data_IF_511168616828
#
_entry.id   IF_511168616828
#
_cell.length_a   1.000
_cell.length_b   1.000
_cell.length_c   1.000
_cell.angle_alpha   90.00
_cell.angle_beta   90.00
_cell.angle_gamma   90.00
#
_symmetry.space_group_name_H-M   'P 1'
#
loop_
_entity.id
_entity.type
_entity.pdbx_description
1 polymer ?
#
# COMPACT_ATOMS: atom_id res chain seq x y z
N UNK A 1 17.32 -2.10 23.29
CA UNK A 1 16.48 -1.19 23.50
C UNK A 1 16.10 0.57 23.59
N UNK A 2 15.98 0.92 22.64
CA UNK A 2 15.60 2.50 23.51
C UNK A 2 14.04 2.75 23.22
N UNK A 3 13.81 3.41 24.58
CA UNK A 3 12.57 3.35 24.97
C UNK A 3 12.19 5.17 24.00
N UNK A 4 13.11 5.38 23.68
CA UNK A 4 12.29 6.90 22.74
C UNK A 4 12.03 6.66 21.43
N UNK A 5 12.22 5.01 20.91
CA UNK A 5 11.84 5.01 19.27
C UNK A 5 10.57 4.14 19.24
N UNK A 6 10.03 4.07 20.73
CA UNK A 6 8.54 3.23 20.94
C UNK A 6 7.86 3.97 21.56
N UNK A 7 6.35 3.31 21.30
CA UNK A 7 5.04 4.19 21.92
C UNK A 7 4.27 3.02 22.96
N UNK A 8 3.53 3.54 23.12
CA UNK A 8 2.27 3.03 24.03
C UNK A 8 1.18 2.03 23.17
N UNK A 9 1.35 0.70 22.74
CA UNK A 9 0.18 0.08 22.13
C UNK A 9 -0.92 -0.12 22.72
N UNK A 10 -1.44 -0.05 23.75
CA UNK A 10 -3.01 0.42 24.43
C UNK A 10 -3.21 1.33 23.75
N UNK A 11 -4.49 1.09 22.99
CA UNK A 11 -5.48 2.26 22.22
C UNK A 11 -6.24 3.07 23.48
N UNK A 12 -6.30 2.43 24.89
CA UNK A 12 -7.13 3.27 25.66
C UNK A 12 -6.02 3.64 26.83
N UNK A 13 -4.96 4.22 26.36
CA UNK A 13 -4.18 5.16 27.08
C UNK A 13 -3.71 6.34 26.35
N UNK A 14 -4.10 7.47 27.02
CA UNK A 14 -3.92 8.88 26.37
C UNK A 14 -2.64 9.28 25.23
N UNK A 15 -1.51 8.21 26.32
CA UNK A 15 -0.01 8.59 25.26
C UNK A 15 0.45 7.59 24.34
N UNK A 16 -1.35 6.71 23.86
CA UNK A 16 -0.83 5.68 22.98
C UNK A 16 -0.41 6.45 21.82
N UNK A 17 0.62 5.65 20.83
CA UNK A 17 1.29 5.65 19.73
C UNK A 17 1.69 7.13 19.88
N UNK A 18 2.41 7.44 20.89
CA UNK A 18 3.16 8.98 20.94
C UNK A 18 4.87 8.74 21.41
N UNK A 19 5.71 8.89 20.05
CA UNK A 19 7.19 8.55 20.70
C UNK A 19 7.98 9.62 20.93
N UNK A 20 8.75 9.82 21.91
CA UNK A 20 9.61 10.51 21.67
C UNK A 20 9.02 11.61 23.26
N UNK A 21 8.42 11.48 23.93
CA UNK A 21 7.19 11.64 24.82
C UNK A 21 8.17 11.30 25.99
N UNK A 22 9.01 10.70 26.43
CA UNK A 22 9.45 10.20 27.54
C UNK A 22 8.23 9.67 28.00
N UNK A 23 6.89 8.75 27.66
CA UNK A 23 6.12 8.01 28.47
C UNK A 23 7.04 6.79 28.91
N UNK A 24 7.89 5.93 27.51
CA UNK A 24 7.81 4.75 28.14
C UNK A 24 9.66 4.66 28.96
N UNK A 25 9.72 3.44 29.60
CA UNK A 25 10.87 3.47 30.38
C UNK A 25 11.04 1.44 29.85
N UNK A 26 12.65 1.34 30.20
CA UNK A 26 13.11 0.04 30.02
C UNK A 26 12.05 -0.75 31.06
N UNK A 27 11.08 -1.88 31.28
CA UNK A 27 10.57 -2.86 32.27
C UNK A 27 11.98 -3.95 32.87
N UNK A 28 12.29 -4.77 31.09
CA UNK A 28 12.95 -5.70 32.06
C UNK A 28 14.31 -5.73 30.51
N UNK A 29 15.08 -5.57 31.16
CA UNK A 29 16.03 -6.18 29.62
C UNK A 29 16.27 -7.51 29.22
N UNK A 30 15.93 -8.32 30.76
CA UNK A 30 16.32 -9.54 30.28
C UNK A 30 15.14 -10.47 28.99
N UNK A 31 13.87 -9.65 29.40
CA UNK A 31 12.91 -10.59 28.76
C UNK A 31 12.86 -9.30 27.69
N UNK A 32 13.42 -8.38 27.37
CA UNK A 32 13.01 -7.42 26.43
C UNK A 32 11.83 -6.44 26.51
N UNK A 33 11.63 -5.65 27.61
CA UNK A 33 10.10 -5.55 27.96
C UNK A 33 10.16 -4.10 28.30
N UNK A 34 8.93 -2.89 27.67
CA UNK A 34 9.14 -1.83 28.32
C UNK A 34 7.68 -1.63 29.09
N UNK A 35 7.71 -0.44 29.73
CA UNK A 35 6.55 -0.19 30.41
C UNK A 35 6.32 1.44 30.22
N UNK A 36 4.92 1.28 29.90
CA UNK A 36 4.45 2.97 29.30
C UNK A 36 4.05 3.43 31.46
N UNK A 37 4.58 4.61 31.42
CA UNK A 37 4.32 5.18 32.65
C UNK A 37 3.03 6.01 33.03
N UNK A 38 2.32 6.26 31.78
CA UNK A 38 0.63 6.98 31.85
C UNK A 38 -0.03 5.78 32.34
N UNK A 39 0.03 4.23 31.30
CA UNK A 39 -1.02 3.39 31.68
C UNK A 39 -0.55 2.29 32.89
N UNK A 40 0.86 2.34 32.74
CA UNK A 40 1.58 1.38 33.54
C UNK A 40 1.38 0.18 32.86
N UNK A 41 1.07 -0.56 31.52
CA UNK A 41 0.79 -1.32 31.34
C UNK A 41 2.54 -2.05 30.40
N UNK A 42 2.79 -3.34 30.27
CA UNK A 42 4.12 -3.44 30.06
C UNK A 42 3.89 -4.37 28.98
N UNK A 43 4.76 -4.29 27.70
CA UNK A 43 4.77 -4.86 26.40
C UNK A 43 5.98 -5.23 26.01
N UNK A 44 6.32 -6.06 25.32
CA UNK A 44 7.61 -6.63 24.95
C UNK A 44 7.59 -5.67 23.68
N UNK A 45 9.55 -6.28 23.16
CA UNK A 45 10.17 -5.56 22.03
C UNK A 45 9.10 -5.69 21.13
N UNK A 46 9.36 -6.26 20.64
CA UNK A 46 8.48 -6.88 19.11
C UNK A 46 6.86 -7.05 19.01
N UNK A 47 5.96 -6.32 20.13
CA UNK A 47 4.93 -6.37 19.98
C UNK A 47 4.40 -5.16 19.24
N UNK A 48 3.10 -5.47 18.18
CA UNK A 48 2.72 -5.01 17.28
C UNK A 48 3.92 -5.16 15.73
N UNK A 49 4.75 -6.14 16.47
CA UNK A 49 5.57 -6.67 14.53
C UNK A 49 5.11 -8.03 14.08
N UNK A 50 5.78 -8.68 13.18
CA UNK A 50 5.73 -9.79 12.45
C UNK A 50 6.56 -10.80 13.97
N UNK A 51 7.36 -10.64 14.35
CA UNK A 51 8.37 -11.28 15.11
C UNK A 51 7.50 -11.46 16.45
N UNK A 52 6.27 -10.65 16.94
CA UNK A 52 5.97 -11.23 18.21
C UNK A 52 5.31 -12.51 18.00
N UNK A 53 5.66 -12.68 19.80
CA UNK A 53 5.37 -14.26 19.83
C UNK A 53 5.94 -15.65 19.33
N UNK A 54 6.55 -15.15 17.98
CA UNK A 54 7.38 -16.06 17.04
C UNK A 54 8.59 -16.84 17.94
N UNK A 55 8.66 -18.18 17.95
CA UNK A 55 9.97 -18.76 18.85
C UNK A 55 10.93 -18.71 18.02
N UNK A 56 11.11 -19.12 16.57
CA UNK A 56 11.66 -18.95 15.66
C UNK A 56 12.53 -18.17 15.50
N UNK A 57 14.01 -17.72 15.73
CA UNK A 57 14.98 -16.85 15.17
C UNK A 57 14.70 -16.05 14.34
N UNK A 58 14.28 -14.88 14.33
CA UNK A 58 14.37 -13.31 13.77
C UNK A 58 15.01 -13.51 12.30
N UNK A 59 15.66 -13.92 11.82
CA UNK A 59 16.77 -13.79 10.65
C UNK A 59 16.26 -15.18 9.57
N UNK A 60 15.78 -16.34 10.33
CA UNK A 60 14.70 -17.38 9.37
C UNK A 60 13.72 -16.53 8.71
N UNK A 61 12.95 -15.80 9.77
CA UNK A 61 11.15 -15.71 9.62
C UNK A 61 11.85 -14.18 8.13
N UNK A 62 12.53 -13.66 8.41
CA UNK A 62 13.25 -12.69 7.51
C UNK A 62 13.23 -13.23 6.31
N UNK A 63 14.65 -14.29 5.71
CA UNK A 63 15.08 -15.03 5.00
C UNK A 63 13.74 -15.48 4.31
N UNK A 64 12.93 -16.44 4.85
CA UNK A 64 11.49 -17.54 4.63
C UNK A 64 10.87 -16.36 3.88
N UNK A 65 10.37 -15.23 4.66
CA UNK A 65 9.36 -14.16 4.37
C UNK A 65 10.22 -13.72 2.87
N UNK A 66 11.12 -13.12 2.82
CA UNK A 66 11.78 -12.18 1.24
C UNK A 66 11.83 -13.37 0.24
N UNK A 67 12.09 -14.90 0.34
CA UNK A 67 11.82 -15.37 -0.48
C UNK A 67 10.30 -16.15 -0.80
N UNK A 68 9.31 -15.53 -0.51
CA UNK A 68 8.03 -15.68 -0.24
C UNK A 68 7.38 -14.22 -1.51
N UNK A 69 8.23 -13.38 -0.48
CA UNK A 69 7.59 -12.02 -1.37
C UNK A 69 8.39 -12.47 -2.95
N UNK A 70 9.46 -12.53 -2.96
CA UNK A 70 10.05 -12.94 -4.69
C UNK A 70 9.50 -14.30 -5.26
N UNK A 71 8.09 -15.04 -4.73
CA UNK A 71 7.50 -15.82 -5.33
C UNK A 71 8.29 -16.81 -5.12
N UNK A 72 9.16 -17.66 -4.45
CA UNK A 72 9.71 -18.78 -4.12
C UNK A 72 8.73 -19.95 -3.58
N UNK A 73 8.57 -20.82 -4.07
CA UNK A 73 7.12 -21.78 -3.75
C UNK A 73 7.38 -22.20 -2.08
N UNK A 74 6.40 -22.17 -1.67
CA UNK A 74 6.05 -22.75 -0.26
C UNK A 74 7.03 -24.10 0.35
N UNK A 75 6.86 -25.03 -0.98
CA UNK A 75 7.46 -26.68 -0.49
C UNK A 75 8.99 -26.31 -1.04
N UNK A 76 9.39 -25.02 -1.77
CA UNK A 76 11.15 -25.10 -1.79
C UNK A 76 11.63 -24.80 -0.38
N UNK A 77 11.22 -23.34 0.30
CA UNK A 77 10.98 -23.52 1.31
C UNK A 77 11.11 -24.52 2.58
N UNK A 78 10.10 -25.10 2.36
CA UNK A 78 9.94 -26.37 3.79
C UNK A 78 11.18 -27.33 2.76
N UNK A 79 11.23 -28.00 2.22
CA UNK A 79 12.44 -28.55 1.82
C UNK A 79 13.84 -27.99 2.22
N UNK A 80 14.28 -26.66 2.23
CA UNK A 80 15.18 -26.13 2.14
C UNK A 80 15.43 -25.74 3.77
N UNK A 81 14.50 -25.74 4.37
CA UNK A 81 14.56 -24.94 5.34
C UNK A 81 14.45 -25.99 6.87
N UNK A 82 13.71 -27.48 6.40
CA UNK A 82 13.31 -28.49 7.61
C UNK A 82 12.15 -27.69 8.13
N UNK A 83 11.27 -26.55 7.57
CA UNK A 83 10.04 -25.59 8.24
C UNK A 83 8.60 -27.09 8.18
N UNK A 84 7.43 -26.63 9.01
CA UNK A 84 6.33 -27.31 8.86
C UNK A 84 5.56 -26.46 8.05
N UNK A 85 5.16 -26.81 7.11
CA UNK A 85 4.41 -25.96 5.81
C UNK A 85 3.21 -24.88 6.43
N UNK A 86 2.33 -25.25 7.23
CA UNK A 86 1.92 -24.38 7.79
C UNK A 86 2.29 -23.25 8.93
N UNK A 87 3.82 -23.42 9.16
CA UNK A 87 4.43 -22.73 9.86
C UNK A 87 4.78 -21.74 8.72
N UNK A 88 5.14 -21.87 7.53
CA UNK A 88 5.01 -21.23 6.44
C UNK A 88 4.36 -20.28 6.17
N UNK A 89 3.55 -20.88 5.50
CA UNK A 89 2.16 -20.35 5.61
C UNK A 89 1.56 -19.36 6.73
N UNK A 90 1.69 -19.35 7.74
CA UNK A 90 1.48 -18.53 8.47
C UNK A 90 2.00 -17.43 8.80
N UNK A 91 3.42 -17.86 8.27
CA UNK A 91 4.48 -16.60 8.43
C UNK A 91 4.34 -15.76 6.99
N UNK A 92 3.48 -16.09 6.16
CA UNK A 92 2.92 -15.66 4.98
C UNK A 92 1.73 -14.58 5.43
N UNK A 93 0.62 -15.12 5.95
CA UNK A 93 0.04 -14.98 6.21
C UNK A 93 -0.01 -13.72 7.15
N UNK A 94 0.23 -13.53 8.16
CA UNK A 94 1.47 -12.46 9.22
C UNK A 94 1.98 -11.26 8.53
N UNK A 95 2.38 -11.69 7.59
CA UNK A 95 3.68 -10.70 7.23
C UNK A 95 2.57 -9.68 5.82
N UNK A 96 1.58 -10.68 5.39
CA UNK A 96 0.66 -9.81 4.85
C UNK A 96 -0.18 -9.07 5.15
N UNK A 97 -1.10 -9.35 6.32
CA UNK A 97 -1.84 -8.69 7.16
C UNK A 97 -1.09 -7.39 7.57
N UNK A 98 0.52 -7.48 8.43
CA UNK A 98 1.28 -6.12 8.79
C UNK A 98 1.67 -5.60 7.54
N UNK A 99 1.90 -5.82 6.39
CA UNK A 99 1.88 -5.25 5.09
C UNK A 99 1.42 -4.81 4.86
N UNK A 100 -0.53 -4.83 5.01
CA UNK A 100 -1.48 -4.39 4.66
C UNK A 100 -1.58 -3.04 5.82
N UNK A 101 -1.36 -3.29 6.58
CA UNK A 101 -1.19 -2.32 8.07
C UNK A 101 -0.33 -1.08 7.44
N UNK A 102 0.76 -1.26 7.30
CA UNK A 102 1.84 -0.64 6.82
C UNK A 102 1.64 0.25 5.42
N UNK A 103 1.20 -0.26 4.91
CA UNK A 103 0.69 0.21 3.60
C UNK A 103 -0.60 1.20 3.92
N UNK A 104 -1.71 0.90 4.54
CA UNK A 104 -2.46 1.73 4.85
C UNK A 104 -2.12 2.81 5.52
N UNK A 105 -1.33 2.87 6.34
CA UNK A 105 -0.92 4.08 7.32
C UNK A 105 0.08 5.08 6.33
N UNK A 106 1.15 4.29 5.56
CA UNK A 106 2.17 5.07 5.14
C UNK A 106 1.81 5.44 3.63
N UNK A 107 1.08 4.86 2.70
CA UNK A 107 0.43 5.06 1.60
C UNK A 107 -0.49 5.57 1.29
N UNK A 108 -1.38 5.41 1.70
CA UNK A 108 -2.94 5.82 2.10
C UNK A 108 -2.90 6.75 2.68
N UNK A 109 -2.24 7.49 1.93
CA UNK A 109 -2.43 9.38 2.60
C UNK A 109 -2.31 10.19 1.62
N UNK A 110 -3.03 11.31 1.90
CA UNK A 110 -3.23 12.15 0.79
C UNK A 110 -1.88 12.68 0.15
N UNK A 111 -1.54 12.85 -1.44
CA UNK A 111 -0.72 13.36 -2.11
C UNK A 111 -0.80 13.49 -3.60
N UNK A 112 0.43 14.37 -4.27
CA UNK A 112 0.34 14.70 -5.51
C UNK A 112 0.45 13.91 -6.88
N UNK A 113 -0.49 12.77 -6.65
CA UNK A 113 -0.58 11.85 -7.71
C UNK A 113 -0.29 12.01 -8.90
N UNK A 114 -0.36 13.04 -9.78
CA UNK A 114 -0.33 13.49 -11.01
C UNK A 114 -1.06 12.79 -12.26
N UNK A 115 -0.73 11.46 -11.81
CA UNK A 115 -1.60 10.04 -13.18
C UNK A 115 -0.83 9.05 -12.47
N UNK A 116 -2.55 8.36 -12.53
CA UNK A 116 -3.09 6.77 -12.25
C UNK A 116 -2.97 5.77 -13.38
N UNK A 117 -2.76 5.02 -13.57
CA UNK A 117 -3.30 4.08 -13.97
C UNK A 117 -3.09 2.61 -13.33
N UNK A 118 -4.62 2.19 -13.78
CA UNK A 118 -5.43 1.45 -12.99
C UNK A 118 -6.02 -0.47 -14.28
N UNK A 119 -5.66 -1.42 -13.42
CA UNK A 119 -5.96 -2.25 -14.04
C UNK A 119 -6.63 -3.46 -13.63
N UNK A 120 -6.90 -4.75 -13.63
CA UNK A 120 -7.30 -5.75 -13.05
C UNK A 120 -6.83 -7.05 -13.71
N UNK A 121 -6.31 -7.97 -12.55
CA UNK A 121 -6.10 -9.35 -13.24
C UNK A 121 -6.56 -10.63 -13.05
N UNK A 122 -7.15 -11.51 -13.53
CA UNK A 122 -7.91 -12.21 -13.87
C UNK A 122 -7.40 -14.01 -13.05
N UNK A 123 -7.48 -13.84 -11.57
CA UNK A 123 -7.20 -14.96 -11.07
C UNK A 123 -7.67 -16.91 -11.25
N UNK A 124 -7.38 -17.50 -11.39
CA UNK A 124 -7.97 -18.45 -11.48
C UNK A 124 -7.42 -19.70 -9.76
N UNK A 125 -8.64 -19.29 -9.53
CA UNK A 125 -8.77 -20.17 -8.09
C UNK A 125 -8.86 -21.43 -7.95
N UNK A 126 -8.78 -22.65 -6.98
CA UNK A 126 -9.32 -23.89 -7.14
C UNK A 126 -10.70 -23.98 -7.31
N UNK A 127 -11.53 -24.07 -8.47
CA UNK A 127 -13.43 -24.29 -8.61
C UNK A 127 -13.33 -23.16 -9.08
N UNK A 128 -12.83 -21.61 -8.97
CA UNK A 128 -13.69 -20.61 -8.78
C UNK A 128 -12.45 -19.65 -9.55
N UNK A 129 -12.91 -18.53 -10.22
CA UNK A 129 -12.48 -17.35 -10.96
C UNK A 129 -12.06 -16.04 -9.39
N UNK A 130 -11.37 -15.24 -9.61
CA UNK A 130 -11.50 -13.96 -8.77
C UNK A 130 -10.35 -13.07 -9.60
N UNK A 131 -11.21 -11.78 -9.52
CA UNK A 131 -10.49 -10.52 -9.69
C UNK A 131 -9.45 -10.16 -8.75
N UNK A 132 -8.69 -9.54 -9.38
CA UNK A 132 -7.56 -8.68 -8.31
C UNK A 132 -7.34 -7.10 -9.26
N UNK A 133 -7.89 -5.97 -8.56
CA UNK A 133 -7.84 -4.92 -8.80
C UNK A 133 -6.51 -4.33 -8.69
N UNK A 134 -5.42 -3.69 -9.79
CA UNK A 134 -4.13 -2.33 -8.81
C UNK A 134 -4.47 -1.59 -9.13
N UNK A 135 -4.22 -0.51 -8.82
CA UNK A 135 -3.62 0.93 -9.29
C UNK A 135 -2.00 1.61 -9.00
N UNK A 136 -1.34 2.11 -9.89
CA UNK A 136 0.28 2.78 -9.60
C UNK A 136 -0.15 4.02 -10.35
N UNK A 137 0.90 4.82 -8.97
CA UNK A 137 0.94 6.15 -9.89
C UNK A 137 2.03 5.72 -10.63
N UNK A 138 2.23 6.70 -11.54
CA UNK A 138 2.67 7.10 -12.75
C UNK A 138 4.34 7.44 -12.32
N UNK A 139 4.57 8.86 -11.96
CA UNK A 139 5.83 9.47 -11.66
C UNK A 139 6.58 8.64 -10.80
N UNK A 140 6.22 8.25 -9.91
CA UNK A 140 6.93 7.34 -8.92
C UNK A 140 6.94 5.84 -8.86
N UNK A 141 6.09 5.48 -9.81
CA UNK A 141 5.95 3.99 -9.48
C UNK A 141 5.05 3.01 -8.68
N UNK A 142 5.16 3.60 -7.32
CA UNK A 142 4.19 3.51 -6.02
C UNK A 142 2.86 2.91 -6.17
N UNK A 143 2.59 1.32 -6.09
CA UNK A 143 1.85 0.62 -5.84
C UNK A 143 0.71 1.73 -5.27
N UNK A 144 -0.57 1.75 -5.49
CA UNK A 144 -1.53 2.80 -4.47
C UNK A 144 -2.76 1.33 -3.71
N UNK A 145 -2.49 0.06 -3.81
CA UNK A 145 -3.33 -0.88 -3.28
C UNK A 145 -3.85 -1.43 -4.99
N UNK A 146 -4.86 -2.64 -3.87
CA UNK A 146 -5.73 -3.63 -4.88
C UNK A 146 -6.74 -3.88 -3.97
N UNK A 147 -7.60 -4.47 -4.63
CA UNK A 147 -8.56 -5.12 -4.09
C UNK A 147 -8.97 -6.40 -4.83
N UNK A 148 -9.22 -7.46 -4.15
CA UNK A 148 -9.65 -9.00 -4.54
C UNK A 148 -10.86 -9.11 -4.51
N UNK A 149 -11.50 -9.30 -5.59
CA UNK A 149 -13.10 -9.83 -5.54
C UNK A 149 -13.93 -11.17 -6.41
N UNK A 150 -14.73 -12.33 -6.04
CA UNK A 150 -15.10 -12.97 -6.65
C UNK A 150 -15.94 -12.26 -7.89
N UNK A 151 -16.30 -11.01 -8.31
CA UNK A 151 -16.21 -10.35 -9.25
C UNK A 151 -15.90 -9.38 -10.04
N UNK A 152 -16.24 -9.46 -11.59
CA UNK A 152 -16.18 -7.93 -11.96
C UNK A 152 -16.65 -7.24 -12.49
N UNK A 153 -17.10 -6.28 -11.64
CA UNK A 153 -18.30 -5.20 -11.53
C UNK A 153 -17.71 -4.40 -10.80
N UNK A 154 -18.91 -3.16 -11.09
CA UNK A 154 -18.91 -2.11 -11.09
C UNK A 154 -18.21 -1.79 -9.09
N UNK A 155 -18.33 -2.45 -8.35
CA UNK A 155 -18.47 -2.91 -6.71
C UNK A 155 -16.57 -2.56 -6.42
N UNK A 156 -16.25 -3.64 -7.46
CA UNK A 156 -14.83 -3.85 -7.54
C UNK A 156 -13.61 -2.48 -8.38
N UNK A 157 -14.32 -2.42 -9.19
CA UNK A 157 -13.93 -0.75 -9.64
C UNK A 157 -13.54 0.28 -8.61
N UNK A 158 -15.16 0.43 -7.93
CA UNK A 158 -15.31 1.53 -7.19
C UNK A 158 -14.32 1.28 -5.75
N UNK A 159 -14.56 0.51 -5.49
CA UNK A 159 -13.53 0.11 -4.17
C UNK A 159 -11.97 0.43 -4.46
N UNK A 160 -11.73 -0.03 -5.70
CA UNK A 160 -10.57 0.10 -5.68
C UNK A 160 -10.05 1.82 -6.01
N UNK A 161 -10.75 2.63 -6.71
CA UNK A 161 -10.84 3.87 -6.82
C UNK A 161 -11.37 4.69 -5.29
N UNK A 162 -11.71 4.20 -4.64
CA UNK A 162 -12.23 4.91 -3.44
C UNK A 162 -10.88 4.69 -2.75
N UNK A 163 -9.84 3.38 -2.68
CA UNK A 163 -8.10 3.68 -2.08
C UNK A 163 -7.46 4.72 -3.01
N UNK A 164 -7.42 4.47 -4.22
CA UNK A 164 -7.06 5.50 -5.02
C UNK A 164 -7.47 7.36 -4.16
N UNK A 165 -8.70 7.02 -4.22
CA UNK A 165 -8.94 8.31 -3.51
C UNK A 165 -8.17 9.10 -2.18
N UNK A 166 -8.29 7.61 -1.46
CA UNK A 166 -7.31 8.10 0.13
C UNK A 166 -5.80 8.55 -0.25
N UNK A 167 -5.53 8.03 -1.41
CA UNK A 167 -3.69 8.38 -1.42
C UNK A 167 -4.05 9.85 -2.16
N UNK A 168 -5.28 10.54 -2.59
CA UNK A 168 -5.01 11.77 -3.65
C UNK A 168 -5.13 12.75 -2.86
N UNK A 169 -4.38 13.86 -3.08
CA UNK A 169 -5.19 15.39 -2.97
C UNK A 169 -5.57 15.67 -4.08
N UNK A 170 -6.34 17.01 -3.60
CA UNK A 170 -7.40 17.60 -4.51
C UNK A 170 -6.82 18.80 -5.71
N UNK A 171 -6.21 17.75 -6.87
CA UNK A 171 -4.88 18.87 -7.49
C UNK A 171 -5.62 17.68 -9.07
N UNK A 172 -4.91 18.66 -9.96
CA UNK A 172 -4.88 17.44 -11.27
C UNK A 172 -4.44 16.66 -11.48
N UNK A 173 -5.47 15.68 -12.16
CA UNK A 173 -4.89 13.92 -11.82
C UNK A 173 -5.55 13.48 -12.78
N UNK A 174 -4.59 13.12 -13.79
CA UNK A 174 -4.75 11.83 -15.44
C UNK A 174 -4.78 10.54 -14.63
N UNK A 175 -6.32 10.32 -14.99
CA UNK A 175 -6.18 8.24 -14.94
C UNK A 175 -6.02 7.83 -16.41
N UNK A 176 -5.47 6.86 -16.50
CA UNK A 176 -5.38 6.05 -17.59
C UNK A 176 -5.67 4.62 -17.18
N UNK A 177 -7.02 4.44 -18.42
CA UNK A 177 -7.30 2.97 -17.77
C UNK A 177 -7.63 1.94 -19.13
N UNK A 178 -8.36 1.02 -19.29
CA UNK A 178 -8.60 0.11 -20.42
C UNK A 178 -9.99 1.13 -20.65
N UNK A 179 -10.67 0.05 -21.90
CA UNK A 179 -12.00 0.59 -22.42
C UNK A 179 -12.66 0.27 -21.83
N UNK A 180 -12.74 -0.14 -20.48
CA UNK A 180 -13.92 -0.25 -19.22
C UNK A 180 -14.73 0.56 -19.17
N UNK A 181 -16.25 0.93 -19.08
CA UNK A 181 -16.47 1.85 -18.57
C UNK A 181 -16.66 2.05 -17.00
N UNK A 182 -16.81 0.99 -16.29
CA UNK A 182 -17.19 0.75 -14.86
C UNK A 182 -15.81 2.09 -14.66
N UNK A 183 -14.53 1.77 -14.75
CA UNK A 183 -13.40 2.78 -14.38
C UNK A 183 -14.00 3.60 -14.31
N UNK A 184 -14.61 4.88 -15.50
CA UNK A 184 -15.04 5.92 -15.78
C UNK A 184 -16.38 6.32 -14.57
N UNK A 185 -17.37 5.53 -14.52
CA UNK A 185 -18.09 5.72 -13.22
C UNK A 185 -17.72 6.02 -11.90
N UNK A 186 -17.00 4.92 -12.11
CA UNK A 186 -16.20 4.48 -10.47
C UNK A 186 -15.09 5.85 -10.03
N UNK A 187 -14.23 6.26 -11.22
CA UNK A 187 -13.47 7.46 -11.14
C UNK A 187 -14.51 9.08 -10.48
N UNK A 188 -15.07 8.89 -11.38
CA UNK A 188 -16.55 9.79 -10.92
C UNK A 188 -17.32 9.98 -10.19
N UNK A 189 -17.26 8.88 -9.51
CA UNK A 189 -18.13 8.64 -7.87
C UNK A 189 -17.27 9.07 -6.80
N UNK A 190 -16.36 8.30 -7.13
CA UNK A 190 -15.01 7.91 -6.05
C UNK A 190 -14.57 9.84 -6.11
N UNK A 191 -14.45 10.63 -6.99
CA UNK A 191 -13.70 11.53 -6.74
C UNK A 191 -14.62 12.60 -6.98
N UNK A 192 -15.30 12.84 -5.17
CA UNK A 192 -16.36 14.02 -4.81
C UNK A 192 -15.98 14.42 -3.43
N UNK A 193 -16.40 15.46 -3.23
CA UNK A 193 -16.38 16.12 -2.09
C UNK A 193 -17.49 16.85 -1.40
N UNK A 194 -17.61 16.91 -0.25
CA UNK A 194 -18.69 17.37 0.41
C UNK A 194 -19.09 18.97 0.17
N UNK A 195 -20.15 19.26 -0.27
CA UNK A 195 -20.43 20.99 -0.61
C UNK A 195 -21.24 21.09 1.21
N UNK A 196 -20.35 22.21 1.35
CA UNK A 196 -20.82 22.08 2.96
C UNK A 196 -22.72 23.19 2.40
N UNK A 197 -23.51 23.00 3.16
CA UNK A 197 -24.79 23.04 3.11
C UNK A 197 -25.71 22.74 4.31
N UNK A 198 -26.95 23.19 4.60
CA UNK A 198 -27.93 22.98 5.90
C UNK A 198 -27.78 21.15 5.96
N UNK A 199 -28.06 21.38 7.73
CA UNK A 199 -28.65 19.78 8.14
C UNK A 199 -28.90 18.59 6.84
N UNK A 200 -28.43 17.35 6.62
CA UNK A 200 -29.12 16.61 6.00
C UNK A 200 -27.86 16.12 5.43
N UNK A 201 -28.11 15.42 4.19
CA UNK A 201 -27.48 14.57 3.39
C UNK A 201 -26.42 15.46 2.42
N UNK A 202 -25.06 15.78 2.81
CA UNK A 202 -24.29 16.68 1.86
C UNK A 202 -24.43 16.32 0.50
N UNK A 203 -24.84 17.43 -0.26
CA UNK A 203 -24.65 17.18 -1.63
C UNK A 203 -23.04 16.98 -1.69
N UNK A 204 -22.59 16.04 -2.78
CA UNK A 204 -21.27 15.79 -3.32
C UNK A 204 -20.83 16.44 -4.73
N UNK A 205 -19.86 17.31 -5.00
CA UNK A 205 -19.36 17.97 -5.52
C UNK A 205 -18.03 16.97 -6.20
N UNK A 206 -17.92 17.07 -7.56
CA UNK A 206 -16.84 16.22 -8.54
C UNK A 206 -15.61 17.40 -7.98
N UNK A 207 -14.56 16.71 -7.81
CA UNK A 207 -13.35 17.39 -8.63
C UNK A 207 -12.93 18.01 -9.65
N UNK A 208 -12.66 19.41 -9.88
CA UNK A 208 -12.76 19.55 -10.92
C UNK A 208 -11.76 19.43 -11.90
N UNK A 209 -10.65 18.95 -11.31
CA UNK A 209 -9.07 18.77 -12.58
C UNK A 209 -8.80 17.28 -12.76
N UNK A 210 -10.07 16.14 -12.36
CA UNK A 210 -9.97 14.98 -12.84
C UNK A 210 -9.99 14.87 -14.16
N UNK A 211 -8.88 14.27 -15.18
CA UNK A 211 -8.99 13.71 -16.26
C UNK A 211 -8.87 12.31 -16.35
N UNK A 212 -9.69 11.93 -17.71
CA UNK A 212 -9.39 10.24 -18.04
C UNK A 212 -9.66 9.94 -19.58
N UNK A 213 -8.54 9.31 -19.69
CA UNK A 213 -8.25 8.77 -20.50
C UNK A 213 -8.15 7.11 -21.05
N UNK A 214 -9.11 6.33 -22.01
CA UNK A 214 -8.84 5.07 -22.04
C UNK A 214 -7.93 4.87 -23.23
N UNK A 215 -7.49 3.45 -22.99
CA UNK A 215 -6.71 2.81 -24.30
C UNK A 215 -7.52 1.66 -24.69
N UNK A 216 -7.99 1.36 -25.99
CA UNK A 216 -9.15 0.62 -26.85
C UNK A 216 -8.42 -0.04 -27.40
N UNK A 217 -8.03 -1.34 -26.90
CA UNK A 217 -7.26 -2.24 -27.64
C UNK A 217 -8.30 -2.88 -29.20
N UNK A 218 -8.44 -2.54 -30.32
CA UNK A 218 -9.32 -3.64 -31.30
C UNK A 218 -8.73 -5.03 -31.35
N UNK A 219 -9.48 -5.95 -31.22
CA UNK A 219 -9.18 -7.25 -31.26
C UNK A 219 -9.70 -7.51 -32.81
N UNK A 220 -8.81 -8.51 -33.52
CA UNK A 220 -9.58 -9.65 -34.88
C UNK A 220 -8.65 -10.89 -34.44
N UNK A 221 -9.35 -12.19 -34.38
CA UNK A 221 -8.79 -13.34 -34.50
C UNK A 221 -7.77 -13.32 -33.12
N UNK A 222 -8.05 -12.72 -31.78
CA UNK A 222 -7.49 -13.00 -30.81
C UNK A 222 -6.36 -12.25 -30.92
N UNK A 223 -6.31 -11.38 -31.64
CA UNK A 223 -4.95 -10.82 -31.82
C UNK A 223 -5.07 -9.03 -31.53
N UNK A 224 -4.39 -8.41 -31.34
CA UNK A 224 -4.41 -7.09 -31.15
C UNK A 224 -3.81 -6.28 -32.44
N UNK A 225 -4.86 -6.05 -33.24
CA UNK A 225 -5.07 -5.34 -34.33
C UNK A 225 -5.00 -3.79 -33.93
N UNK A 226 -5.02 -3.21 -33.37
CA UNK A 226 -5.47 -1.28 -33.63
C UNK A 226 -5.36 -1.15 -31.85
N UNK A 227 -5.15 -0.11 -31.48
CA UNK A 227 -5.33 0.61 -30.39
C UNK A 227 -5.79 2.20 -30.42
N UNK A 228 -6.98 2.06 -29.86
CA UNK A 228 -7.11 3.61 -30.20
C UNK A 228 -7.02 4.24 -28.77
N UNK A 229 -6.48 5.34 -28.31
CA UNK A 229 -6.65 6.75 -27.68
C UNK A 229 -7.63 7.14 -27.30
N UNK A 230 -8.66 7.48 -26.62
CA UNK A 230 -9.57 8.39 -26.33
C UNK A 230 -9.20 9.38 -24.84
N UNK A 231 -9.84 10.39 -25.04
CA UNK A 231 -9.87 11.62 -24.13
C UNK A 231 -11.40 11.35 -23.69
N UNK A 232 -12.04 11.01 -22.58
CA UNK A 232 -13.36 10.66 -22.01
C UNK A 232 -13.70 12.25 -20.93
N UNK A 233 -12.64 12.79 -20.36
CA UNK A 233 -13.00 14.00 -19.82
C UNK A 233 -11.97 14.63 -19.57
N UNK A 234 -11.62 15.85 -19.89
CA UNK A 234 -10.39 17.21 -19.83
C UNK A 234 -10.08 17.15 -21.44
N UNK A 235 -9.31 18.20 -21.41
CA UNK A 235 -8.67 18.82 -22.35
C UNK A 235 -7.71 18.03 -23.39
N UNK A 236 -7.28 17.97 -24.71
CA UNK A 236 -6.28 17.14 -25.41
C UNK A 236 -5.12 17.67 -24.09
N UNK A 237 -5.02 19.30 -24.27
CA UNK A 237 -3.35 20.20 -23.80
C UNK A 237 -3.51 19.70 -22.15
N UNK A 238 -4.31 19.99 -21.53
CA UNK A 238 -4.52 19.12 -19.70
C UNK A 238 -3.89 17.99 -19.68
N UNK A 239 -4.21 16.87 -20.53
CA UNK A 239 -3.46 15.70 -20.83
C UNK A 239 -1.93 15.67 -21.04
N UNK A 240 -2.05 16.44 -22.40
CA UNK A 240 -0.58 16.57 -22.70
C UNK A 240 0.47 16.82 -21.51
N UNK A 241 -0.16 17.88 -21.06
CA UNK A 241 0.57 18.72 -19.61
C UNK A 241 0.97 18.03 -18.66
N UNK A 242 -0.34 16.99 -18.04
CA UNK A 242 0.32 16.09 -17.69
C UNK A 242 1.41 14.58 -17.93
N UNK A 243 1.09 13.96 -18.82
CA UNK A 243 1.59 13.04 -19.87
C UNK A 243 3.11 13.86 -19.72
N UNK A 244 3.49 14.84 -19.81
CA UNK A 244 5.04 15.70 -19.84
C UNK A 244 6.00 15.94 -18.33
N UNK A 245 4.84 15.97 -17.77
CA UNK A 245 4.85 16.00 -15.60
C UNK A 245 5.93 14.65 -15.23
N UNK A 246 4.68 13.88 -15.43
CA UNK A 246 4.70 12.62 -15.16
C UNK A 246 5.80 11.25 -15.81
N UNK A 247 5.95 11.36 -16.67
CA UNK A 247 6.69 10.66 -17.84
C UNK A 247 7.11 11.23 -18.85
N UNK A 248 7.73 12.36 -18.52
CA UNK A 248 8.57 12.72 -20.12
C UNK A 248 8.00 13.13 -21.43
N UNK A 249 6.36 13.16 -21.29
CA UNK A 249 6.09 13.23 -22.48
C UNK A 249 5.23 12.08 -23.04
N UNK A 250 5.12 11.79 -24.34
CA UNK A 250 4.44 10.52 -24.83
C UNK A 250 2.94 10.18 -25.32
N UNK A 251 2.67 9.25 -25.65
CA UNK A 251 0.86 8.96 -25.80
C UNK A 251 0.54 8.48 -24.29
N UNK A 252 -0.98 8.51 -24.45
CA UNK A 252 -1.72 7.78 -23.39
C UNK A 252 -1.41 6.55 -23.63
N UNK A 253 -1.32 5.89 -22.42
CA UNK A 253 -0.98 4.10 -22.56
C UNK A 253 -1.01 3.76 -20.72
N UNK A 254 -1.85 2.86 -20.92
CA UNK A 254 -1.44 1.65 -19.69
C UNK A 254 -0.39 0.90 -19.28
N UNK A 255 0.73 1.27 -19.95
CA UNK A 255 1.95 0.23 -20.05
C UNK A 255 2.92 -0.03 -18.51
N UNK A 256 2.72 1.19 -17.71
CA UNK A 256 2.76 1.12 -16.24
C UNK A 256 2.54 0.32 -15.49
N UNK A 257 1.08 -0.03 -15.93
CA UNK A 257 0.27 -0.73 -15.03
C UNK A 257 0.05 -2.68 -15.33
N UNK A 258 0.50 -2.41 -16.89
CA UNK A 258 1.20 -3.82 -17.52
C UNK A 258 1.99 -4.27 -17.05
N UNK A 259 3.31 -3.60 -16.45
CA UNK A 259 4.77 -3.89 -16.28
C UNK A 259 4.32 -4.05 -14.48
N UNK A 260 3.79 -3.22 -13.64
CA UNK A 260 3.37 -4.03 -12.60
C UNK A 260 2.31 -5.26 -12.32
N UNK A 261 1.62 -5.57 -13.22
CA UNK A 261 0.78 -6.45 -13.65
C UNK A 261 1.82 -7.64 -13.57
N UNK A 262 2.57 -8.13 -14.31
CA UNK A 262 3.89 -8.40 -14.76
C UNK A 262 4.65 -8.68 -13.59
N UNK A 263 5.26 -7.85 -12.38
CA UNK A 263 5.54 -8.34 -11.94
C UNK A 263 4.73 -8.92 -10.34
N UNK A 264 3.48 -9.02 -10.13
CA UNK A 264 2.62 -9.48 -9.54
C UNK A 264 2.83 -11.00 -9.77
N UNK A 265 2.62 -11.33 -11.20
CA UNK A 265 2.29 -12.87 -11.38
C UNK A 265 3.55 -13.38 -11.35
N UNK A 266 4.86 -13.22 -11.34
CA UNK A 266 6.07 -13.62 -10.92
C UNK A 266 6.34 -13.31 -9.98
N UNK A 267 5.56 -12.72 -8.61
CA UNK A 267 6.47 -13.29 -7.48
C UNK A 267 4.40 -13.69 -6.70
N UNK A 268 3.96 -13.93 -7.14
CA UNK A 268 2.47 -14.67 -6.77
C UNK A 268 2.21 -16.03 -7.98
N UNK A 269 2.29 -17.12 -6.90
CA UNK A 269 2.55 -18.20 -7.80
C UNK A 269 0.64 -18.29 -8.66
N UNK A 270 -0.26 -17.99 -7.62
CA UNK A 270 -1.56 -17.98 -8.16
C UNK A 270 -1.96 -17.12 -9.69
N UNK A 271 -0.82 -16.39 -10.05
CA UNK A 271 -0.76 -15.22 -10.87
C UNK A 271 -0.61 -15.50 -12.14
N UNK A 272 0.13 -16.72 -12.10
CA UNK A 272 1.27 -16.97 -13.29
C UNK A 272 0.31 -17.67 -14.14
N UNK A 273 0.16 -17.27 -15.87
CA UNK A 273 -0.51 -17.60 -16.74
C UNK A 273 -0.31 -18.80 -16.97
N UNK A 274 -1.66 -19.97 -17.08
CA UNK A 274 -1.27 -21.54 -17.22
C UNK A 274 -0.63 -22.08 -16.14
N UNK A 275 -0.43 -21.48 -15.11
CA UNK A 275 0.44 -21.96 -13.48
C UNK A 275 -0.36 -23.01 -12.98
N UNK A 276 0.33 -24.04 -12.18
CA UNK A 276 -1.17 -25.07 -11.90
C UNK A 276 -0.93 -24.96 -10.15
N UNK A 277 -0.63 -23.89 -9.72
CA UNK A 277 -0.44 -23.07 -8.73
C UNK A 277 -1.68 -22.31 -8.35
N UNK A 278 -2.58 -22.98 -8.00
CA UNK A 278 -4.15 -22.73 -7.91
C UNK A 278 -4.10 -22.26 -6.27
N UNK A 279 -4.42 -20.67 -6.34
CA UNK A 279 -4.99 -20.58 -4.55
C UNK A 279 -6.26 -21.49 -4.27
N UNK A 280 -6.23 -21.44 -3.10
CA UNK A 280 -7.46 -22.29 -2.43
C UNK A 280 -8.17 -21.00 -1.59
N UNK A 281 -7.65 -19.93 -0.99
CA UNK A 281 -8.66 -18.96 -0.75
C UNK A 281 -8.36 -17.57 -0.75
N UNK A 282 -9.53 -17.10 -1.00
CA UNK A 282 -8.94 -15.28 -1.03
C UNK A 282 -8.24 -14.69 -0.07
N UNK A 283 -8.49 -14.72 0.81
CA UNK A 283 -7.69 -14.16 1.67
C UNK A 283 -6.20 -14.63 1.84
N UNK A 284 -6.18 -15.28 1.53
CA UNK A 284 -4.52 -15.80 1.26
C UNK A 284 -3.43 -14.49 -0.10
N UNK A 285 -4.66 -14.97 -1.36
CA UNK A 285 -4.35 -14.04 -2.41
C UNK A 285 -4.12 -12.24 -2.25
N UNK A 286 -5.04 -11.91 -1.18
CA UNK A 286 -4.94 -10.74 -0.52
C UNK A 286 -3.81 -10.60 0.36
N UNK A 287 -3.20 -11.44 1.08
CA UNK A 287 -1.88 -11.38 1.94
C UNK A 287 -0.41 -11.40 1.21
N UNK A 288 -0.95 -12.21 0.07
CA UNK A 288 0.22 -12.08 -1.35
C UNK A 288 0.21 -10.89 -2.02
N UNK A 289 -0.72 -10.43 -1.95
CA UNK A 289 -0.88 -9.21 -3.01
C UNK A 289 -0.41 -7.89 -1.56
N UNK A 290 -0.69 -7.62 -0.82
CA UNK A 290 -0.25 -6.80 0.59
C UNK A 290 1.40 -6.98 0.48
N UNK A 291 1.69 -7.95 0.56
CA UNK A 291 3.13 -8.47 0.74
C UNK A 291 4.09 -8.16 -0.39
N UNK A 292 3.22 -8.46 -1.51
CA UNK A 292 4.72 -8.57 -2.83
C UNK A 292 4.54 -6.42 -3.11
N UNK A 293 3.38 -5.93 -3.02
CA UNK A 293 3.21 -4.96 -3.32
C UNK A 293 4.34 -3.64 -2.28
N UNK A 294 4.19 -4.25 -0.84
CA UNK A 294 5.05 -3.24 0.20
C UNK A 294 6.15 -3.56 -0.48
N UNK A 295 6.61 -4.51 -0.42
CA UNK A 295 8.11 -5.37 -0.61
C UNK A 295 8.23 -4.34 -1.97
N UNK A 296 7.33 -4.44 -3.23
CA UNK A 296 7.84 -3.54 -4.29
C UNK A 296 8.23 -2.53 -3.83
N UNK A 297 7.66 -1.45 -2.91
CA UNK A 297 7.26 -0.15 -2.84
C UNK A 297 8.63 -0.03 -2.13
N UNK A 298 8.53 -0.25 -1.01
CA UNK A 298 9.86 0.02 -0.09
C UNK A 298 11.38 -0.43 -0.14
N UNK A 299 11.10 -2.35 -0.62
CA UNK A 299 12.30 -3.27 -0.63
C UNK A 299 12.87 -3.26 -2.34
N UNK A 300 12.53 -2.29 -2.84
CA UNK A 300 12.62 -2.95 -4.29
C UNK A 300 13.34 -1.58 -5.18
N UNK A 301 14.39 -1.37 -5.34
CA UNK A 301 15.26 -0.25 -6.21
C UNK A 301 14.10 -1.03 -7.82
N UNK A 302 13.97 0.16 -8.18
CA UNK A 302 13.30 0.36 -9.44
C UNK A 302 14.61 1.11 -10.63
N UNK A 303 14.89 0.13 -11.65
CA UNK A 303 15.56 1.18 -12.13
C UNK A 303 15.73 2.61 -13.11
N UNK A 304 13.96 2.52 -13.40
CA UNK A 304 13.78 4.07 -14.05
C UNK A 304 13.68 4.91 -12.96
N UNK A 305 13.70 5.06 -11.79
CA UNK A 305 13.64 6.25 -11.02
C UNK A 305 15.02 6.52 -10.39
N UNK A 306 15.97 5.83 -10.90
CA UNK A 306 17.30 6.26 -10.51
C UNK A 306 17.74 7.37 -11.26
N UNK A 307 18.65 8.34 -10.27
CA UNK A 307 18.67 9.74 -10.89
C UNK A 307 20.31 9.69 -11.06
N UNK A 308 20.32 10.39 -11.82
CA UNK A 308 22.11 10.21 -12.17
C UNK A 308 23.07 11.39 -11.14
N UNK A 309 23.77 11.03 -10.90
CA UNK A 309 24.75 11.77 -9.83
C UNK A 309 25.74 12.34 -10.57
N UNK A 310 26.68 13.70 -11.00
CA UNK A 310 27.48 14.21 -11.70
C UNK A 310 28.70 14.26 -10.80
N UNK A 311 29.60 12.69 -10.46
CA UNK A 311 31.08 13.48 -9.79
C UNK A 311 31.84 14.45 -9.92
N UNK A 312 32.55 14.92 -9.22
CA UNK A 312 34.28 15.65 -10.49
C UNK A 312 34.45 14.44 -10.77
N UNK A 313 35.04 14.77 -12.06
CA UNK A 313 35.79 13.96 -12.59
C UNK A 313 34.83 13.24 -13.93
N UNK A 314 33.72 13.89 -13.76
CA UNK A 314 32.67 13.01 -15.26
C UNK A 314 32.40 11.46 -15.10
N UNK A 315 32.67 11.07 -13.71
CA UNK A 315 32.01 9.88 -13.04
C UNK A 315 30.56 9.67 -12.96
N UNK A 316 29.72 9.30 -13.89
CA UNK A 316 28.56 8.75 -13.43
C UNK A 316 28.04 7.82 -12.38
N UNK A 317 27.34 8.66 -11.69
CA UNK A 317 27.40 7.37 -10.63
C UNK A 317 25.07 7.42 -10.36
N UNK A 318 24.82 6.82 -10.32
CA UNK A 318 23.12 6.66 -9.89
C UNK A 318 22.51 6.43 -8.75
N UNK A 319 22.14 6.88 -8.08
CA UNK A 319 21.13 7.55 -7.05
C UNK A 319 19.88 6.43 -7.26
N UNK A 320 20.32 5.14 -6.81
CA UNK A 320 18.91 4.42 -7.18
C UNK A 320 17.39 4.62 -5.73
N UNK A 321 16.80 4.36 -6.63
CA UNK A 321 15.63 4.77 -5.49
C UNK A 321 14.19 3.41 -5.78
N UNK A 322 13.74 3.20 -4.79
CA UNK A 322 12.48 2.64 -4.50
C UNK A 322 11.09 3.45 -5.02
N UNK A 323 10.16 3.08 -4.99
CA UNK A 323 8.78 3.27 -5.40
C UNK A 323 8.41 4.60 -4.32
N UNK A 324 8.77 3.90 -2.87
CA UNK A 324 8.45 4.74 -1.54
C UNK A 324 9.11 5.74 -1.45
N UNK A 325 10.71 5.84 -1.50
CA UNK A 325 11.73 7.08 -2.20
C UNK A 325 11.13 8.10 -2.83
N UNK A 326 10.72 7.48 -4.14
CA UNK A 326 10.68 8.49 -5.23
C UNK A 326 9.24 9.13 -4.83
N UNK A 327 8.79 8.81 -4.30
CA UNK A 327 7.22 9.34 -3.69
C UNK A 327 7.18 10.13 -2.06
N UNK A 328 8.39 10.00 -1.54
CA UNK A 328 8.95 11.07 -0.43
C UNK A 328 8.39 10.65 0.80
N UNK A 329 8.02 8.70 0.87
CA UNK A 329 7.44 8.06 1.77
C UNK A 329 9.02 8.14 3.01
N UNK A 330 9.88 7.75 2.46
CA UNK A 330 11.19 7.63 3.47
C UNK A 330 12.21 7.93 2.16
N UNK A 331 13.14 7.91 3.44
CA UNK A 331 14.35 8.63 2.74
C UNK A 331 15.62 7.27 2.28
N UNK A 332 15.18 6.31 2.61
CA UNK A 332 16.12 4.96 2.15
C UNK A 332 15.74 3.52 2.07
N UNK A 333 16.01 2.89 1.14
CA UNK A 333 15.59 1.87 1.06
C UNK A 333 15.35 0.88 2.11
N UNK A 334 14.21 0.00 2.86
CA UNK A 334 14.17 -0.59 3.65
C UNK A 334 14.40 -1.92 3.32
N UNK A 335 15.01 -2.63 4.60
CA UNK A 335 15.14 -3.99 4.68
C UNK A 335 14.19 -4.93 4.79
N UNK A 336 13.54 -6.01 4.11
CA UNK A 336 12.59 -6.96 4.94
C UNK A 336 12.38 -6.80 6.15
N UNK A 337 13.58 -7.26 7.01
CA UNK A 337 13.87 -7.10 8.63
C UNK A 337 13.17 -5.76 8.93
N UNK A 338 13.13 -4.46 8.80
CA UNK A 338 12.84 -3.11 8.77
C UNK A 338 11.64 -3.21 8.56
N UNK A 339 10.94 -3.67 7.75
CA UNK A 339 9.38 -3.27 7.12
C UNK A 339 8.71 -4.44 7.90
N UNK A 340 9.29 -5.72 8.26
CA UNK A 340 9.05 -6.42 9.42
C UNK A 340 8.85 -6.20 11.01
N UNK A 341 9.61 -5.12 11.06
CA UNK A 341 9.86 -4.90 12.29
C UNK A 341 9.12 -3.49 12.44
N UNK A 342 8.57 -2.50 11.46
CA UNK A 342 7.99 -1.51 11.22
C UNK A 342 6.54 -1.61 12.62
N UNK A 343 6.39 -0.75 13.54
CA UNK A 343 5.36 -0.38 14.13
C UNK A 343 4.17 0.44 13.71
N UNK A 344 2.84 0.18 13.49
CA UNK A 344 2.06 0.98 12.83
C UNK A 344 1.49 1.72 14.35
N UNK A 345 1.71 2.74 14.47
CA UNK A 345 1.19 3.79 15.42
C UNK A 345 -0.21 2.99 15.35
N UNK A 346 -1.19 3.65 16.81
CA UNK A 346 -2.41 3.08 16.84
C UNK A 346 -3.20 4.38 16.47
N UNK A 347 -4.27 4.41 16.47
CA UNK A 347 -5.46 5.96 15.61
C UNK A 347 -4.70 6.56 17.31
N UNK A 348 -4.90 7.87 17.03
CA UNK A 348 -4.76 9.14 18.24
C UNK A 348 -5.60 8.47 19.44
N UNK A 349 -5.42 8.66 20.72
CA UNK A 349 -6.59 8.73 21.80
C UNK A 349 -7.41 9.58 21.39
N UNK A 350 -8.76 9.09 21.85
CA UNK A 350 -9.71 10.29 22.00
C UNK A 350 -10.41 9.56 23.28
N UNK A 351 -10.97 10.98 23.84
CA UNK A 351 -10.98 10.95 25.06
C UNK A 351 -12.81 10.62 24.99
N UNK A 352 -13.21 9.71 26.22
CA UNK A 352 -13.99 9.29 26.73
C UNK A 352 -15.74 9.81 26.32
N UNK A 353 -16.55 10.10 25.52
CA UNK A 353 -17.43 10.84 25.31
C UNK A 353 -18.62 10.37 26.67
N UNK A 354 -18.30 11.24 27.83
CA UNK A 354 -19.18 11.56 28.46
C UNK A 354 -20.15 12.74 28.37
N UNK A 355 -21.49 12.70 29.13
CA UNK A 355 -22.74 13.60 29.31
C UNK A 355 -21.62 14.51 30.29
N UNK A 356 -21.79 16.00 29.47
CA UNK A 356 -21.51 17.07 30.70
C UNK A 356 -20.01 17.49 30.09
N UNK A 357 -19.67 18.54 30.93
CA UNK A 357 -18.33 18.93 30.80
C UNK A 357 -16.86 17.93 31.44
N UNK A 358 -15.81 18.16 30.32
CA UNK A 358 -15.23 17.36 30.80
C UNK A 358 -14.32 17.87 32.22
N UNK A 359 -14.17 16.79 33.02
CA UNK A 359 -13.56 17.24 34.22
C UNK A 359 -11.57 17.61 34.10
N UNK A 360 -11.35 18.85 35.08
CA UNK A 360 -9.99 19.30 34.80
C UNK A 360 -9.21 18.43 34.60
N UNK A 361 -9.23 17.02 35.25
CA UNK A 361 -8.20 15.55 35.22
C UNK A 361 -8.98 15.57 33.33
N UNK A 362 -9.30 15.15 33.00
CA UNK A 362 -9.61 15.20 31.29
C UNK A 362 -9.36 16.13 30.81
N UNK A 363 -9.31 17.31 30.88
CA UNK A 363 -8.94 18.65 30.07
C UNK A 363 -7.43 18.17 29.94
N UNK A 364 -6.69 17.79 31.24
CA UNK A 364 -5.04 17.90 31.42
C UNK A 364 -4.94 17.10 30.25
N UNK A 365 -5.48 16.05 30.61
CA UNK A 365 -5.06 14.76 29.63
C UNK A 365 -5.34 15.35 28.35
N UNK A 366 -6.03 15.53 27.58
CA UNK A 366 -6.48 16.04 26.03
C UNK A 366 -5.63 17.06 25.84
N UNK A 367 -4.96 18.03 26.81
CA UNK A 367 -4.02 19.16 26.43
C UNK A 367 -2.60 18.59 26.28
N UNK A 368 -2.05 17.90 27.20
CA UNK A 368 -1.13 17.11 26.96
C UNK A 368 -0.95 16.03 25.81
N UNK A 369 -1.64 15.45 25.53
CA UNK A 369 -1.76 14.08 24.03
C UNK A 369 -2.92 14.39 23.21
N UNK A 370 -3.56 15.33 22.68
CA UNK A 370 -4.13 15.24 21.90
C UNK A 370 -3.76 16.54 20.87
N UNK A 371 -3.19 17.15 21.31
CA UNK A 371 -2.24 18.16 20.71
C UNK A 371 -1.68 17.59 19.43
#
# INVERSE_FOLDING_TARGET
MDPQAVFCPNEACPASGQIGKGNIGVHSLKERRYKCHVCGKTFAETKDTVFYRLRTVKDIVVIVVTLLAYGCPVQAIVMAFGLDERTVLSWQRRSGQHCQQVHEHLVEQPRDLGQVQADEIRVKMQGFIVWMAMAIQVGTRLWLGGVVSPQRDKHLMRALMERVRHCALSRALLFCVDGCEAYVDAIRKAFREPIPGPAGRPRLRPWDDILIAQVVKQYAQKRVIGVVRRVVQGTQAQIAALLQKTQGGGLINTAYMERLNATFRSRIAALVRRGRALARQIPTLHDGMYLVGTVYNFCTYHKSLRLPLYLPNDRRRWLRRTPAIAAGITDHRWTIEELLSFRVPPPPWQPPKRRGRPSNATKALIAQWCT
#
